data_IF_895350762557
#
_entry.id   IF_895350762557
#
_cell.length_a   1.000
_cell.length_b   1.000
_cell.length_c   1.000
_cell.angle_alpha   90.00
_cell.angle_beta   90.00
_cell.angle_gamma   90.00
#
_symmetry.space_group_name_H-M   'P 1'
#
loop_
_entity.id
_entity.type
_entity.pdbx_description
1 polymer ?
#
# COMPACT_ATOMS: atom_id res chain seq x y z
N UNK A 1 5.18 -10.07 8.21
CA UNK A 1 5.65 -10.83 6.90
C UNK A 1 5.65 -9.56 5.48
N UNK A 2 6.36 -9.96 4.57
CA UNK A 2 6.49 -9.06 3.82
C UNK A 2 5.75 -9.95 2.34
N UNK A 3 4.87 -8.95 2.26
CA UNK A 3 4.50 -9.43 -0.02
C UNK A 3 4.89 -8.44 -0.90
N UNK A 4 4.37 -8.49 -1.81
CA UNK A 4 4.57 -8.11 -2.98
C UNK A 4 3.50 -7.52 -3.66
N UNK A 5 2.46 -6.65 -4.41
CA UNK A 5 1.35 -6.54 -5.11
C UNK A 5 1.62 -5.47 -5.99
N UNK A 6 1.10 -5.73 -7.12
CA UNK A 6 1.05 -5.15 -8.61
C UNK A 6 -0.08 -4.15 -7.96
N UNK A 7 0.71 -2.75 -7.77
CA UNK A 7 -0.42 -1.20 -7.81
C UNK A 7 -0.10 -0.50 -8.74
N UNK A 8 -1.12 -0.31 -9.65
CA UNK A 8 -1.30 0.35 -10.70
C UNK A 8 -1.72 2.31 -10.12
N UNK A 9 -0.96 2.75 -10.34
CA UNK A 9 -1.23 4.38 -9.97
C UNK A 9 -0.42 5.14 -11.05
N UNK A 10 -1.56 6.25 -11.36
CA UNK A 10 -0.70 7.27 -12.84
C UNK A 10 0.14 8.66 -12.16
N UNK A 11 0.37 8.89 -10.85
CA UNK A 11 1.22 9.83 -10.20
C UNK A 11 2.49 9.66 -9.07
N UNK A 12 3.11 9.74 -9.55
CA UNK A 12 4.55 9.62 -8.65
C UNK A 12 4.26 10.75 -7.27
N UNK A 13 3.60 11.34 -7.19
CA UNK A 13 3.40 12.32 -5.89
C UNK A 13 2.29 11.77 -5.25
N UNK A 14 1.09 11.18 -5.72
CA UNK A 14 -0.08 10.29 -5.43
C UNK A 14 0.46 9.11 -4.39
N UNK A 15 1.79 8.14 -5.17
CA UNK A 15 2.47 7.18 -4.83
C UNK A 15 3.28 7.61 -3.52
N UNK A 16 3.78 8.33 -3.15
CA UNK A 16 4.43 9.29 -2.00
C UNK A 16 3.16 9.27 -1.28
N UNK A 17 2.40 9.80 -1.24
CA UNK A 17 1.01 10.13 -0.15
C UNK A 17 0.88 8.68 0.43
N UNK A 18 0.41 7.98 -0.92
CA UNK A 18 0.12 6.66 -0.28
C UNK A 18 0.77 5.64 0.58
N UNK A 19 2.21 5.67 0.54
CA UNK A 19 2.99 5.07 0.98
C UNK A 19 3.24 5.66 2.17
N UNK A 20 2.97 6.68 2.52
CA UNK A 20 3.67 7.68 3.95
C UNK A 20 2.11 7.48 4.58
N UNK A 21 0.89 6.79 3.77
CA UNK A 21 -0.40 6.97 4.83
C UNK A 21 -0.60 5.41 5.27
N UNK A 22 0.27 4.44 4.12
CA UNK A 22 0.03 3.23 4.89
C UNK A 22 1.18 3.04 5.86
N UNK A 23 2.02 3.80 5.82
CA UNK A 23 3.30 3.82 7.29
C UNK A 23 2.43 3.89 8.45
N UNK A 24 1.50 4.99 8.03
CA UNK A 24 0.95 5.26 9.52
C UNK A 24 -0.16 4.44 10.28
N UNK A 25 -0.54 3.49 8.95
CA UNK A 25 -1.16 2.44 9.89
C UNK A 25 -0.73 1.43 10.56
N UNK A 26 -1.53 1.48 12.15
CA UNK A 26 -1.01 0.62 13.22
C UNK A 26 -0.73 -0.94 12.74
N UNK A 27 0.33 -1.92 13.25
CA UNK A 27 0.63 -2.94 12.23
C UNK A 27 1.25 -2.88 10.88
N UNK A 28 1.73 -2.00 10.34
CA UNK A 28 2.58 -1.72 9.39
C UNK A 28 4.02 -1.58 9.94
N UNK A 29 4.87 -2.45 9.57
CA UNK A 29 6.45 -2.39 9.95
C UNK A 29 7.17 -1.80 8.88
N UNK A 30 6.30 -1.74 7.46
CA UNK A 30 7.19 -0.81 6.37
C UNK A 30 6.36 -0.93 5.84
N UNK A 31 6.59 0.19 4.69
CA UNK A 31 5.81 -0.56 3.24
C UNK A 31 6.41 0.81 2.01
N UNK A 32 6.53 0.33 0.93
CA UNK A 32 7.10 0.80 -0.22
C UNK A 32 5.94 0.59 -1.37
N UNK A 33 5.47 1.88 -1.77
CA UNK A 33 4.83 2.07 -2.99
C UNK A 33 6.25 2.39 -4.26
N UNK A 34 6.48 1.63 -5.27
CA UNK A 34 7.42 2.30 -6.26
C UNK A 34 6.32 2.62 -7.61
N UNK A 35 6.76 3.97 -7.80
CA UNK A 35 5.65 4.13 -9.29
C UNK A 35 6.86 3.70 -10.51
N UNK A 36 7.68 3.41 -10.06
CA UNK A 36 8.62 2.88 -11.69
C UNK A 36 7.98 1.60 -11.70
N UNK A 37 8.03 0.58 -10.68
CA UNK A 37 7.59 -0.79 -11.47
C UNK A 37 6.07 -0.73 -11.03
N UNK A 38 5.39 -0.02 -10.75
CA UNK A 38 3.70 -0.45 -10.07
C UNK A 38 3.62 -1.30 -9.21
N UNK A 39 4.30 -0.91 -8.50
CA UNK A 39 4.32 -2.22 -7.27
C UNK A 39 4.21 -2.00 -5.76
N UNK A 40 3.45 -2.60 -4.86
CA UNK A 40 3.54 -2.05 -3.38
C UNK A 40 4.24 -3.21 -2.49
N UNK A 41 5.33 -3.00 -1.64
CA UNK A 41 5.92 -3.62 -0.91
C UNK A 41 5.15 -3.92 0.27
N UNK A 42 4.33 -4.51 1.07
CA UNK A 42 3.90 -4.41 2.53
C UNK A 42 4.57 -5.63 2.83
N UNK A 43 5.21 -4.75 4.66
CA UNK A 43 5.69 -5.83 5.23
C UNK A 43 4.86 -5.24 6.95
N UNK A 44 3.94 -6.13 7.64
CA UNK A 44 3.24 -5.92 8.44
C UNK A 44 2.78 -7.30 9.37
N UNK A 45 2.57 -7.32 10.59
CA UNK A 45 2.29 -8.20 10.99
C UNK A 45 1.75 -9.17 10.80
N UNK A 46 1.97 -10.54 10.76
CA UNK A 46 1.31 -12.37 10.29
C UNK A 46 0.32 -12.19 10.81
N UNK A 47 -0.10 -12.10 11.80
CA UNK A 47 -1.20 -12.69 12.66
C UNK A 47 -2.58 -11.50 12.79
N UNK A 48 -2.05 -10.29 11.86
CA UNK A 48 -2.82 -9.51 11.66
C UNK A 48 -2.91 -8.96 9.79
N UNK A 49 -2.10 -9.67 9.33
CA UNK A 49 -1.76 -9.45 8.08
C UNK A 49 -3.05 -8.85 6.84
N UNK A 50 -3.89 -9.92 7.09
CA UNK A 50 -5.36 -9.69 6.40
C UNK A 50 -6.14 -8.53 6.71
N UNK A 51 -6.10 -8.05 7.92
CA UNK A 51 -7.14 -6.86 8.49
C UNK A 51 -5.90 -5.65 8.08
N UNK A 52 -4.74 -5.99 8.33
CA UNK A 52 -3.61 -4.80 7.77
C UNK A 52 -3.91 -4.39 6.65
N UNK A 53 -4.06 -5.55 5.50
CA UNK A 53 -4.01 -5.48 4.16
C UNK A 53 -5.60 -4.91 3.52
N UNK A 54 -6.83 -5.07 4.35
CA UNK A 54 -7.77 -4.33 4.08
C UNK A 54 -7.84 -2.83 4.33
N UNK A 55 -7.07 -2.45 5.42
CA UNK A 55 -7.05 -1.00 5.96
C UNK A 55 -6.08 -0.12 4.66
N UNK A 56 -4.98 -1.10 4.04
CA UNK A 56 -3.98 -0.60 3.20
C UNK A 56 -4.47 -0.11 2.16
N UNK A 57 -6.07 -1.24 1.42
CA UNK A 57 -6.55 -1.39 0.50
C UNK A 57 -7.06 -0.02 0.11
N UNK A 58 -8.16 0.15 1.79
CA UNK A 58 -8.80 1.41 1.64
C UNK A 58 -8.32 2.69 1.86
N UNK A 59 -7.26 2.67 2.45
CA UNK A 59 -6.58 3.95 2.48
C UNK A 59 -5.91 4.49 1.40
N UNK A 60 -5.56 3.54 0.23
CA UNK A 60 -4.74 4.05 -0.86
C UNK A 60 -5.89 4.17 -1.84
N UNK A 61 -7.08 3.59 -1.96
CA UNK A 61 -8.52 4.30 -2.56
C UNK A 61 -8.77 5.31 -2.12
N UNK A 62 -8.77 5.77 -0.91
CA UNK A 62 -9.17 7.43 0.06
C UNK A 62 -8.37 8.28 -0.36
N UNK A 63 -7.04 7.82 -0.96
CA UNK A 63 -6.23 9.09 -1.20
C UNK A 63 -6.19 9.38 -2.79
N UNK A 64 -6.01 7.95 -3.59
CA UNK A 64 -6.05 7.93 -5.05
C UNK A 64 -7.33 7.01 -4.97
N UNK A 65 -8.54 7.42 -5.79
CA UNK A 65 -9.39 6.53 -6.07
C UNK A 65 -9.56 6.14 -7.32
N UNK A 66 -8.46 6.37 -8.47
CA UNK A 66 -8.45 6.26 -9.42
C UNK A 66 -7.14 4.92 -10.03
N UNK A 67 -5.88 4.23 -8.38
CA UNK A 67 -5.50 3.44 -8.50
C UNK A 67 -5.88 2.19 -8.11
N UNK A 68 -5.32 1.31 -8.57
CA UNK A 68 -5.93 -0.27 -8.14
C UNK A 68 -4.75 -1.23 -8.05
N UNK A 69 -4.85 -1.67 -7.07
CA UNK A 69 -4.22 -2.74 -5.87
C UNK A 69 -4.46 -3.94 -6.55
N UNK A 70 -3.61 -4.77 -6.83
CA UNK A 70 -4.34 -6.00 -7.69
C UNK A 70 -3.70 -7.30 -6.10
N UNK A 71 -4.68 -7.96 -5.51
CA UNK A 71 -4.08 -9.08 -4.40
C UNK A 71 -4.35 -10.40 -4.62
#
# INVERSE_FOLDING_TARGET
MKKHYKFEIDCANCAAKVEDAIKNIDGVNNATVSFMTQKLTLDADDARFDEILQKVVATAKKIEPDCELHL
#
